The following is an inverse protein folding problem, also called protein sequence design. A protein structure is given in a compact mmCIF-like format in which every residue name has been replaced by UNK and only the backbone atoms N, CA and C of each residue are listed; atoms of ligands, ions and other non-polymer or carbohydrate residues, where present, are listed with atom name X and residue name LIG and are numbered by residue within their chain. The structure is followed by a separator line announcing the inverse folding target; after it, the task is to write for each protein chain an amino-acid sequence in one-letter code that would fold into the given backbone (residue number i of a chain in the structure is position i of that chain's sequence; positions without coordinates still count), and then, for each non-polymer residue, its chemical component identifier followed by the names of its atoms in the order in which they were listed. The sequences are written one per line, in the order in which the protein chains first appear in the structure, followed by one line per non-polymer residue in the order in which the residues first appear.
data_IF_763715083083
#
_entry.id   IF_763715083083
#
_cell.length_a   1.000
_cell.length_b   1.000
_cell.length_c   1.000
_cell.angle_alpha   90.00
_cell.angle_beta   90.00
_cell.angle_gamma   90.00
#
_symmetry.space_group_name_H-M   'P 1'
#
loop_
_entity.id
_entity.type
_entity.pdbx_description
1 polymer ?
#
# COMPACT_ATOMS: atom_id res chain seq x y z
N UNK A 1 -19.85 12.58 -22.50
CA UNK A 1 -18.51 11.45 -22.53
C UNK A 1 -17.93 12.12 -20.97
N UNK A 2 -18.26 11.11 -20.45
CA UNK A 2 -18.50 9.88 -19.42
C UNK A 2 -16.78 9.77 -19.57
N UNK A 3 -16.81 10.39 -17.60
CA UNK A 3 -15.23 9.70 -16.79
C UNK A 3 -16.13 9.04 -15.77
N UNK A 4 -16.08 7.76 -16.18
CA UNK A 4 -16.52 6.50 -15.06
C UNK A 4 -15.48 4.99 -15.18
N UNK A 5 -14.52 5.31 -16.25
CA UNK A 5 -13.55 3.61 -16.05
C UNK A 5 -12.23 4.03 -14.87
N UNK A 6 -12.21 5.04 -14.17
CA UNK A 6 -10.86 4.70 -13.39
C UNK A 6 -11.17 3.12 -12.02
N UNK A 7 -12.16 3.14 -12.04
CA UNK A 7 -12.30 2.37 -10.66
C UNK A 7 -12.06 0.88 -10.37
N UNK A 8 -12.15 0.35 -11.67
CA UNK A 8 -12.05 -1.27 -11.90
C UNK A 8 -10.43 -1.53 -12.01
N UNK A 9 -9.85 -0.79 -12.73
CA UNK A 9 -8.45 -0.93 -13.11
C UNK A 9 -7.05 -0.76 -12.17
N UNK A 10 -7.83 0.21 -11.10
CA UNK A 10 -6.57 0.79 -10.03
C UNK A 10 -6.70 -0.27 -9.04
N UNK A 11 -7.82 -1.09 -8.55
CA UNK A 11 -7.64 -2.49 -7.78
C UNK A 11 -6.61 -3.33 -8.17
N UNK A 12 -6.57 -3.50 -9.53
CA UNK A 12 -5.80 -4.81 -10.05
C UNK A 12 -3.95 -4.23 -9.78
N UNK A 13 -3.83 -3.07 -10.10
CA UNK A 13 -2.22 -2.35 -10.31
C UNK A 13 -2.04 -2.40 -8.79
N UNK A 14 -2.30 -1.83 -7.77
CA UNK A 14 -2.95 -2.22 -6.30
C UNK A 14 -2.80 -3.42 -5.66
N UNK A 15 -3.29 -4.49 -6.22
CA UNK A 15 -2.69 -5.58 -5.81
C UNK A 15 -1.66 -6.49 -6.19
N UNK A 16 -1.39 -5.59 -7.52
CA UNK A 16 0.23 -6.46 -8.00
C UNK A 16 1.00 -5.87 -6.94
N UNK A 17 0.83 -4.25 -6.63
CA UNK A 17 2.17 -3.82 -6.06
C UNK A 17 2.29 -4.39 -4.68
N UNK A 18 0.81 -4.51 -3.84
CA UNK A 18 0.98 -5.11 -2.46
C UNK A 18 1.48 -6.58 -2.61
N UNK A 19 1.26 -7.50 -3.72
CA UNK A 19 1.86 -8.62 -3.63
C UNK A 19 3.45 -8.84 -3.58
N UNK A 20 3.66 -7.61 -4.47
CA UNK A 20 5.29 -7.23 -4.77
C UNK A 20 5.90 -6.81 -3.67
N UNK A 21 5.48 -6.34 -2.98
CA UNK A 21 5.87 -5.76 -1.22
C UNK A 21 5.86 -7.12 -0.59
N UNK A 22 4.86 -7.91 -0.64
CA UNK A 22 4.91 -9.30 0.30
C UNK A 22 6.26 -10.25 -0.06
N UNK A 23 5.87 -10.61 -1.42
CA UNK A 23 6.94 -10.85 -1.72
C UNK A 23 8.34 -10.60 -1.59
N UNK A 24 8.66 -9.14 -1.49
CA UNK A 24 10.13 -9.10 -1.46
C UNK A 24 10.25 -9.20 0.45
N UNK A 25 9.09 -8.81 1.27
CA UNK A 25 9.60 -9.10 2.60
C UNK A 25 10.41 -10.47 3.11
N UNK A 26 8.98 -11.45 2.26
CA UNK A 26 9.18 -12.53 2.23
C UNK A 26 10.77 -13.52 1.96
N UNK A 27 10.95 -12.81 1.14
CA UNK A 27 12.63 -12.73 0.41
C UNK A 27 13.57 -12.39 1.54
N UNK A 28 13.18 -11.35 1.59
CA UNK A 28 14.26 -10.50 3.07
C UNK A 28 14.80 -11.55 4.06
N UNK A 29 13.50 -12.44 4.53
CA UNK A 29 13.42 -13.31 5.79
C UNK A 29 13.93 -14.75 4.89
N UNK A 30 14.26 -14.69 3.64
CA UNK A 30 14.31 -16.38 3.35
C UNK A 30 13.84 -17.30 2.70
N UNK A 31 12.68 -16.57 2.82
CA UNK A 31 10.71 -17.60 2.61
C UNK A 31 10.77 -17.00 1.02
N UNK A 32 9.47 -17.84 0.53
CA UNK A 32 8.76 -17.52 -0.55
C UNK A 32 7.43 -17.37 -0.22
N UNK A 33 6.21 -17.00 -1.58
CA UNK A 33 5.19 -17.00 -0.68
C UNK A 33 4.70 -18.88 -1.26
N UNK A 34 5.18 -19.27 -1.98
CA UNK A 34 4.91 -21.28 -2.27
C UNK A 34 5.69 -21.68 -0.88
N UNK A 35 6.66 -21.39 -0.29
CA UNK A 35 7.29 -21.98 1.03
C UNK A 35 6.48 -21.77 2.16
N UNK A 36 5.84 -20.21 2.30
CA UNK A 36 4.74 -20.09 3.30
C UNK A 36 3.49 -20.72 3.42
N UNK A 37 3.08 -20.94 2.28
CA UNK A 37 1.79 -21.95 1.70
C UNK A 37 2.41 -23.65 2.64
N UNK A 38 3.23 -23.76 2.47
CA UNK A 38 3.60 -24.72 3.15
C UNK A 38 3.52 -25.04 4.77
N UNK A 39 4.15 -23.62 5.40
CA UNK A 39 4.48 -24.21 6.83
C UNK A 39 3.08 -24.07 7.51
N UNK A 40 3.50 -24.76 8.72
CA UNK A 40 2.34 -24.94 9.68
C UNK A 40 1.45 -23.50 9.87
N UNK A 41 0.46 -22.95 10.49
CA UNK A 41 -0.76 -21.92 10.43
C UNK A 41 0.41 -21.32 11.82
N UNK A 42 0.64 -22.09 12.53
CA UNK A 42 1.57 -20.85 13.73
C UNK A 42 2.87 -19.74 13.34
N UNK A 43 3.49 -21.16 12.36
CA UNK A 43 4.72 -20.02 12.09
C UNK A 43 4.19 -19.45 10.64
N UNK A 44 3.48 -19.66 9.60
CA UNK A 44 2.95 -19.15 8.74
C UNK A 44 2.26 -17.23 8.76
N UNK A 45 1.74 -17.51 9.94
CA UNK A 45 0.42 -16.21 10.32
C UNK A 45 1.06 -15.27 10.49
N UNK A 46 2.20 -15.21 11.84
CA UNK A 46 3.21 -13.97 12.00
C UNK A 46 3.83 -13.42 11.03
N UNK A 47 4.54 -14.51 10.19
CA UNK A 47 5.30 -14.11 8.82
C UNK A 47 4.26 -13.66 7.67
N UNK A 48 2.97 -13.98 7.54
CA UNK A 48 2.08 -13.02 6.70
C UNK A 48 1.81 -11.71 7.31
N UNK A 49 1.48 -11.50 8.62
CA UNK A 49 1.26 -10.60 9.17
C UNK A 49 2.98 -9.72 9.56
N UNK A 50 3.73 -9.80 9.07
CA UNK A 50 4.83 -9.13 9.29
C UNK A 50 4.91 -8.99 7.58
N UNK A 51 4.88 -9.35 6.56
CA UNK A 51 4.86 -9.41 5.39
C UNK A 51 3.55 -8.02 5.17
N UNK A 52 2.12 -8.55 5.65
CA UNK A 52 1.32 -7.24 4.86
C UNK A 52 1.91 -5.85 5.85
N UNK A 53 2.52 -5.72 7.34
CA UNK A 53 2.83 -4.71 7.75
C UNK A 53 3.24 -4.26 7.03
N UNK A 54 4.51 -4.78 6.61
CA UNK A 54 5.65 -4.32 5.21
C UNK A 54 4.88 -3.62 4.28
N UNK A 55 4.08 -4.50 3.58
CA UNK A 55 3.52 -3.91 2.25
C UNK A 55 2.57 -2.60 2.24
N UNK A 56 2.35 -2.78 3.67
CA UNK A 56 0.95 -1.60 3.80
C UNK A 56 1.66 -0.04 3.77
N UNK A 57 3.06 -0.37 4.78
CA UNK A 57 3.71 0.77 4.59
C UNK A 57 4.44 1.57 3.30
N UNK A 58 4.70 0.47 2.66
CA UNK A 58 5.37 0.65 1.47
C UNK A 58 4.37 1.18 0.45
N UNK A 59 3.06 0.85 0.76
CA UNK A 59 2.01 1.48 -0.55
C UNK A 59 2.12 3.21 0.63
N UNK A 60 1.62 2.92 1.36
CA UNK A 60 1.91 4.59 2.00
C UNK A 60 2.71 5.52 2.12
N UNK A 61 4.07 4.53 1.73
CA UNK A 61 5.20 5.71 1.01
C UNK A 61 4.62 6.31 -0.33
N UNK A 62 4.15 5.54 -0.95
CA UNK A 62 4.02 5.88 -2.69
C UNK A 62 2.55 6.39 -2.85
N UNK A 63 2.11 6.22 -2.06
CA UNK A 63 0.72 7.01 -1.89
C UNK A 63 0.93 8.72 -1.36
N UNK A 64 1.92 8.81 -0.28
CA UNK A 64 2.62 10.13 0.00
C UNK A 64 3.39 11.12 -0.78
N UNK A 65 4.23 10.07 -1.65
CA UNK A 65 4.69 10.77 -2.67
C UNK A 65 4.23 11.03 -3.84
N UNK A 66 3.17 10.13 -4.27
CA UNK A 66 2.44 10.56 -5.49
C UNK A 66 1.43 11.65 -4.83
N UNK A 67 1.09 11.73 -3.52
CA UNK A 67 0.41 13.18 -3.04
C UNK A 67 1.21 14.81 -3.36
N UNK A 68 2.48 14.32 -3.13
CA UNK A 68 3.24 15.27 -3.06
C UNK A 68 3.60 16.07 -4.53
N UNK A 69 3.71 14.72 -5.35
CA UNK A 69 3.95 15.21 -7.10
C UNK A 69 2.61 15.85 -7.24
N UNK A 70 1.73 15.47 -6.91
CA UNK A 70 0.34 16.32 -7.71
C UNK A 70 0.33 17.51 -6.80
N UNK A 71 0.55 17.84 -5.66
CA UNK A 71 0.70 19.21 -5.01
C UNK A 71 2.01 19.98 -5.50
N UNK A 72 2.73 19.41 -5.97
CA UNK A 72 3.72 20.51 -6.64
C UNK A 72 3.06 20.62 -8.24
N UNK A 73 2.49 19.87 -8.91
CA UNK A 73 2.33 20.28 -9.96
C UNK A 73 0.77 21.15 -9.69
N UNK A 74 -0.12 20.83 -9.04
CA UNK A 74 -0.96 21.63 -8.91
C UNK A 74 -0.90 23.05 -7.90
N UNK A 75 0.63 23.57 -7.15
CA UNK A 75 1.17 24.65 -6.81
C UNK A 75 1.80 25.60 -8.21
N UNK A 76 1.98 24.59 -8.92
CA UNK A 76 3.05 25.37 -10.34
C UNK A 76 2.11 25.37 -11.10
N UNK A 77 0.90 24.86 -11.39
CA UNK A 77 0.09 25.56 -12.25
C UNK A 77 -0.94 26.40 -11.75
N UNK A 78 -1.06 26.61 -10.13
CA UNK A 78 -2.11 27.33 -9.59
C UNK A 78 -1.58 28.51 -9.03
N UNK A 79 -0.12 28.47 -9.08
CA UNK A 79 0.75 29.88 -8.20
C UNK A 79 0.62 29.81 -7.03
N UNK A 80 0.16 29.49 -5.84
CA UNK A 80 -0.41 29.32 -4.64
C UNK A 80 0.89 29.08 -3.73
N UNK A 81 1.09 30.09 -3.23
CA UNK A 81 2.62 29.34 -1.80
C UNK A 81 2.14 28.18 -0.87
N UNK A 82 3.09 27.37 -0.41
CA UNK A 82 2.70 26.40 0.90
C UNK A 82 2.75 26.65 1.82
N UNK A 83 1.12 26.49 2.29
CA UNK A 83 0.47 26.42 3.59
C UNK A 83 0.30 25.09 4.07
N UNK A 84 1.61 24.54 4.79
CA UNK A 84 1.60 23.04 5.44
C UNK A 84 0.60 23.01 6.04
N UNK A 85 -0.54 22.18 5.64
CA UNK A 85 -1.15 21.86 6.54
C UNK A 85 -1.42 20.23 6.35
N UNK A 86 -1.49 19.34 7.19
CA UNK A 86 -1.62 17.85 7.78
C UNK A 86 -3.17 17.55 7.29
N UNK A 87 -3.17 17.61 6.19
CA UNK A 87 -4.47 16.86 5.76
C UNK A 87 -4.49 15.59 5.94
N UNK A 88 -5.13 14.96 7.23
CA UNK A 88 -5.12 13.64 7.66
C UNK A 88 -6.14 12.88 6.99
N UNK A 89 -5.81 12.69 5.70
CA UNK A 89 -6.97 11.74 4.58
C UNK A 89 -6.67 10.43 4.07
N UNK A 90 -6.68 9.29 4.94
CA UNK A 90 -6.82 8.02 4.22
C UNK A 90 -5.97 7.29 5.31
N UNK A 91 -5.11 7.39 5.96
CA UNK A 91 -4.53 6.09 6.90
C UNK A 91 -5.32 5.32 7.90
N UNK A 92 -6.62 5.56 7.79
CA UNK A 92 -7.01 4.99 8.97
C UNK A 92 -7.88 3.59 8.50
N UNK A 93 -8.27 3.57 7.51
CA UNK A 93 -8.85 2.62 6.86
C UNK A 93 -8.22 0.84 6.60
N UNK A 94 -6.79 1.04 6.56
CA UNK A 94 -6.07 -0.39 6.03
C UNK A 94 -5.52 -0.68 7.36
N UNK A 95 -5.33 0.12 8.77
CA UNK A 95 -5.09 -0.44 10.04
C UNK A 95 -6.24 -1.57 10.44
N UNK A 96 -7.44 -1.05 9.90
CA UNK A 96 -8.41 -2.24 10.62
C UNK A 96 -9.10 -3.64 9.83
N UNK A 97 -8.48 -3.58 8.49
CA UNK A 97 -9.32 -4.98 7.68
C UNK A 97 -8.57 -6.33 7.70
N UNK A 98 -7.51 -5.99 8.02
CA UNK A 98 -5.91 -7.00 8.11
C UNK A 98 -5.77 -7.67 9.44
N UNK A 99 -6.47 -7.46 10.50
CA UNK A 99 -6.18 -7.76 11.40
C UNK A 99 -7.15 -8.56 11.55
N UNK A 100 -8.13 -8.69 10.93
CA UNK A 100 -9.62 -9.60 11.33
C UNK A 100 -9.70 -10.82 10.36
N UNK A 101 -8.67 -11.05 9.11
CA UNK A 101 -8.94 -11.99 8.44
C UNK A 101 -7.71 -13.41 8.57
N UNK A 102 -7.41 -13.00 9.77
CA UNK A 102 -6.17 -14.55 9.53
C UNK A 102 -6.17 -15.15 11.15
#
# INVERSE_FOLDING_TARGET
MTSQQTTAFVGGKQAALERAYLEEYLHSVGHSLATVAQLPVAEAKPLMQAASGFASMRLAEVEARAQLVEELHGRLANGRPFEGLLSASGTAMFRCWLINVF
#
